data_IF_332191650494
#
_entry.id   IF_332191650494
#
_cell.length_a   1.000
_cell.length_b   1.000
_cell.length_c   1.000
_cell.angle_alpha   90.00
_cell.angle_beta   90.00
_cell.angle_gamma   90.00
#
_symmetry.space_group_name_H-M   'P 1'
#
loop_
_entity.id
_entity.type
_entity.pdbx_description
1 polymer ?
#
# COMPACT_ATOMS: atom_id res chain seq x y z
N UNK A 1 2.05 -16.13 -8.28
CA UNK A 1 0.88 -15.76 -9.81
C UNK A 1 0.46 -17.28 -10.33
N UNK A 2 0.69 -18.22 -10.33
CA UNK A 2 -0.24 -19.69 -10.41
C UNK A 2 -1.74 -19.53 -10.62
N UNK A 3 -2.05 -19.42 -9.47
CA UNK A 3 -3.46 -19.24 -9.64
C UNK A 3 -4.31 -17.87 -10.61
N UNK A 4 -3.76 -16.95 -11.24
CA UNK A 4 -3.73 -16.46 -12.56
C UNK A 4 -3.92 -17.31 -13.47
N UNK A 5 -2.31 -17.54 -13.58
CA UNK A 5 -1.87 -18.83 -15.14
C UNK A 5 -3.29 -20.13 -15.15
N UNK A 6 -3.31 -20.42 -14.06
CA UNK A 6 -4.22 -21.36 -14.25
C UNK A 6 -5.65 -21.28 -14.20
N UNK A 7 -5.90 -19.93 -13.88
CA UNK A 7 -7.44 -19.49 -14.14
C UNK A 7 -8.15 -20.36 -12.45
N UNK A 8 -7.70 -20.19 -11.49
CA UNK A 8 -8.32 -20.46 -10.21
C UNK A 8 -8.30 -19.47 -9.96
N UNK A 9 -8.11 -18.11 -10.24
CA UNK A 9 -8.74 -16.69 -9.73
C UNK A 9 -8.85 -16.35 -11.64
N UNK A 10 -9.93 -16.16 -11.33
CA UNK A 10 -10.62 -15.33 -12.76
C UNK A 10 -9.52 -13.87 -13.18
N UNK A 11 -9.08 -13.02 -12.11
CA UNK A 11 -8.15 -12.30 -12.34
C UNK A 11 -7.71 -11.29 -11.19
N UNK A 12 -6.54 -10.61 -11.20
CA UNK A 12 -6.46 -9.43 -10.26
C UNK A 12 -6.43 -8.12 -10.48
N UNK A 13 -6.54 -7.17 -9.67
CA UNK A 13 -6.09 -5.60 -9.80
C UNK A 13 -5.19 -5.84 -8.74
N UNK A 14 -3.75 -4.85 -9.43
CA UNK A 14 -2.42 -4.68 -8.70
C UNK A 14 -2.46 -3.61 -8.43
N UNK A 15 -2.16 -2.65 -7.47
CA UNK A 15 -1.20 -1.15 -6.88
C UNK A 15 0.18 -1.68 -6.36
N UNK A 16 0.18 -2.78 -5.79
CA UNK A 16 2.01 -2.71 -4.95
C UNK A 16 2.54 -3.81 -5.49
N UNK A 17 3.75 -4.46 -5.33
CA UNK A 17 4.70 -5.12 -6.03
C UNK A 17 6.08 -5.31 -4.60
N UNK A 18 6.16 -6.62 -4.50
CA UNK A 18 7.38 -7.13 -3.92
C UNK A 18 8.79 -6.21 -4.22
N UNK A 19 8.59 -6.28 -5.63
CA UNK A 19 9.92 -4.81 -5.86
C UNK A 19 9.08 -3.51 -6.81
N UNK A 20 9.68 -2.52 -6.40
CA UNK A 20 9.05 -1.75 -6.90
C UNK A 20 10.37 -0.50 -7.83
N UNK A 21 10.44 -0.19 -8.54
CA UNK A 21 9.30 -0.74 -9.63
C UNK A 21 8.87 -2.20 -10.28
N UNK A 22 8.02 -2.35 -10.59
CA UNK A 22 7.92 -3.43 -11.15
C UNK A 22 8.80 -4.15 -12.67
N UNK A 23 9.64 -5.07 -12.22
CA UNK A 23 10.89 -5.25 -13.17
C UNK A 23 10.02 -5.82 -14.44
N UNK A 24 10.40 -4.51 -15.72
CA UNK A 24 10.40 -5.02 -17.26
C UNK A 24 9.81 -6.92 -17.33
N UNK A 25 10.87 -7.26 -17.20
CA UNK A 25 10.68 -8.54 -17.54
C UNK A 25 9.50 -9.59 -16.94
N UNK A 26 8.89 -9.21 -15.49
CA UNK A 26 7.78 -9.84 -15.37
C UNK A 26 6.63 -10.05 -15.65
N UNK A 27 6.52 -11.21 -15.95
CA UNK A 27 5.05 -11.94 -16.65
C UNK A 27 4.25 -11.50 -16.13
N UNK A 28 3.74 -10.27 -14.87
CA UNK A 28 2.51 -9.92 -14.93
C UNK A 28 2.25 -9.10 -16.09
N UNK A 29 3.23 -8.47 -16.64
CA UNK A 29 3.07 -7.19 -18.28
C UNK A 29 2.08 -8.29 -18.92
N UNK A 30 2.02 -9.62 -19.19
CA UNK A 30 1.80 -10.03 -20.55
C UNK A 30 0.64 -11.03 -20.08
N UNK A 31 -0.03 -10.50 -18.53
CA UNK A 31 -1.22 -11.50 -18.14
C UNK A 31 -2.88 -10.60 -18.72
N UNK A 32 -3.77 -11.44 -19.53
CA UNK A 32 -4.86 -10.60 -20.30
C UNK A 32 -5.44 -10.51 -18.78
N UNK A 33 -5.56 -11.29 -17.78
CA UNK A 33 -6.42 -11.41 -16.03
C UNK A 33 -6.18 -10.42 -15.72
N UNK A 34 -4.84 -9.52 -16.18
CA UNK A 34 -4.03 -8.70 -14.67
C UNK A 34 -4.83 -7.02 -14.84
N UNK A 35 -4.81 -6.53 -13.84
CA UNK A 35 -4.96 -5.18 -13.62
C UNK A 35 -3.68 -4.46 -13.33
N UNK A 36 -3.18 -3.66 -13.70
CA UNK A 36 -2.31 -2.97 -12.75
C UNK A 36 -2.14 -1.61 -12.97
N UNK A 37 -2.05 -0.98 -11.83
CA UNK A 37 -1.80 0.24 -11.44
C UNK A 37 -0.52 0.69 -10.80
N UNK A 38 0.27 1.94 -11.28
CA UNK A 38 1.64 2.29 -10.30
C UNK A 38 1.22 2.72 -8.69
N UNK A 39 1.78 1.94 -7.98
CA UNK A 39 1.51 2.44 -6.44
C UNK A 39 1.40 3.79 -6.29
N UNK A 40 -0.03 3.95 -6.32
CA UNK A 40 -0.33 5.47 -6.28
C UNK A 40 -2.11 5.12 -5.42
N UNK A 41 -3.10 4.07 -5.44
CA UNK A 41 -4.29 3.77 -5.07
C UNK A 41 -4.55 4.63 -3.14
N UNK A 42 -3.35 4.62 -2.55
CA UNK A 42 -3.66 5.60 -1.83
C UNK A 42 -3.06 7.12 -1.73
N UNK A 43 -3.26 7.64 -2.65
CA UNK A 43 -2.66 8.52 -3.25
C UNK A 43 -4.38 9.60 -3.41
N UNK A 44 -5.12 9.75 -2.57
CA UNK A 44 -6.01 10.33 -2.69
C UNK A 44 -6.87 11.79 -2.78
N UNK A 45 -7.36 12.33 -3.16
CA UNK A 45 -7.29 14.14 -2.70
C UNK A 45 -7.07 14.30 -1.64
N UNK A 46 -7.89 13.72 -0.68
CA UNK A 46 -8.02 13.96 1.09
C UNK A 46 -6.94 13.36 1.86
N UNK A 47 -5.92 12.74 1.21
CA UNK A 47 -4.96 12.08 1.62
C UNK A 47 -3.88 12.72 2.66
N UNK A 48 -3.35 13.67 1.92
CA UNK A 48 -2.46 14.86 2.68
C UNK A 48 -2.80 15.80 3.69
N UNK A 49 -4.52 16.29 3.71
CA UNK A 49 -5.05 16.89 4.55
C UNK A 49 -5.32 15.88 5.97
N UNK A 50 -5.77 14.94 5.74
CA UNK A 50 -5.53 13.44 6.76
C UNK A 50 -4.27 13.33 7.64
N UNK A 51 -3.47 13.19 6.91
CA UNK A 51 -2.08 12.53 6.83
C UNK A 51 -1.43 13.91 8.45
N UNK A 52 -1.31 15.02 7.66
CA UNK A 52 -0.89 16.01 7.82
C UNK A 52 -1.72 16.60 9.54
N UNK A 53 -2.93 15.94 9.47
CA UNK A 53 -3.72 16.28 10.62
C UNK A 53 -3.54 15.04 12.08
N UNK A 54 -3.35 13.93 11.37
CA UNK A 54 -3.00 12.60 12.08
C UNK A 54 -1.51 13.29 13.17
N UNK A 55 -0.57 13.92 11.84
CA UNK A 55 0.80 14.25 12.39
C UNK A 55 0.69 14.99 13.03
N UNK A 56 -0.06 15.96 12.75
CA UNK A 56 0.11 17.38 13.77
C UNK A 56 -0.81 16.96 14.96
N UNK A 57 -1.77 16.20 15.41
CA UNK A 57 -1.94 15.42 16.83
C UNK A 57 -0.91 14.67 17.49
N UNK A 58 -0.06 13.73 16.62
CA UNK A 58 0.75 12.81 17.42
C UNK A 58 2.23 13.49 17.47
N UNK A 59 2.43 14.89 17.02
CA UNK A 59 3.51 16.20 17.41
C UNK A 59 3.51 16.73 18.97
N UNK A 60 1.64 16.83 18.72
CA UNK A 60 1.40 17.36 19.78
C UNK A 60 1.59 16.27 21.29
N UNK A 61 1.11 15.56 21.28
CA UNK A 61 0.99 14.19 21.96
C UNK A 61 2.40 13.92 22.51
N UNK A 62 3.31 13.54 21.32
CA UNK A 62 4.60 13.40 21.76
C UNK A 62 5.42 14.80 22.64
N UNK A 63 5.78 15.44 22.12
CA UNK A 63 5.81 16.93 23.50
C UNK A 63 5.26 17.01 24.69
N UNK A 64 3.68 16.28 24.55
CA UNK A 64 3.25 16.33 25.86
C UNK A 64 3.70 15.24 26.81
N UNK A 65 4.55 14.26 26.19
CA UNK A 65 4.48 12.83 26.63
C UNK A 65 2.80 12.20 26.98
N UNK A 66 2.22 12.32 25.69
CA UNK A 66 1.31 11.03 25.62
C UNK A 66 1.13 10.46 24.83
N UNK A 67 0.43 9.25 25.17
CA UNK A 67 0.37 7.95 24.49
C UNK A 67 0.18 8.50 22.57
N UNK A 68 0.52 7.96 21.87
CA UNK A 68 0.40 8.30 20.27
C UNK A 68 -0.69 7.41 19.98
N UNK A 69 -1.47 8.29 18.70
CA UNK A 69 -2.52 7.83 17.78
C UNK A 69 -1.41 6.74 16.80
N UNK A 70 -2.29 5.29 16.38
CA UNK A 70 -1.91 4.49 15.54
C UNK A 70 -0.79 3.79 16.19
N UNK A 71 -0.09 3.81 17.32
CA UNK A 71 1.31 3.07 17.11
C UNK A 71 1.49 1.78 16.50
N UNK A 72 2.26 1.78 15.70
CA UNK A 72 2.92 0.49 15.19
C UNK A 72 3.68 -0.29 16.21
N UNK A 73 3.04 -1.69 16.16
CA UNK A 73 3.95 -2.76 17.10
C UNK A 73 5.41 -3.17 15.76
N UNK A 74 6.39 -3.16 16.00
CA UNK A 74 6.98 -3.39 14.85
C UNK A 74 7.98 -4.97 15.43
N UNK A 75 6.92 -5.72 16.06
CA UNK A 75 7.23 -7.13 16.19
C UNK A 75 6.21 -7.79 15.39
N UNK A 76 4.73 -7.08 16.00
CA UNK A 76 3.83 -7.98 15.30
C UNK A 76 3.78 -7.84 13.96
N UNK A 77 4.34 -6.44 13.00
CA UNK A 77 4.29 -6.15 11.69
C UNK A 77 3.02 -5.19 11.87
N UNK A 78 2.91 -5.24 10.53
CA UNK A 78 1.62 -4.31 9.53
C UNK A 78 0.24 -5.10 10.49
#
# INVERSE_FOLDING_TARGET
IQALQTGQIAGAGLDVFSTEPLPPDSPLWDMKNVIITSHYSGSTPLYDERALELFIENLQRYTNHQPLINVVDKIRGY
#
